data_IF_815873748488
#
_entry.id   IF_815873748488
#
_cell.length_a   1.000
_cell.length_b   1.000
_cell.length_c   1.000
_cell.angle_alpha   90.00
_cell.angle_beta   90.00
_cell.angle_gamma   90.00
#
_symmetry.space_group_name_H-M   'P 1'
#
loop_
_entity.id
_entity.type
_entity.pdbx_description
1 polymer ?
#
# COMPACT_ATOMS: atom_id res chain seq x y z
N UNK A 1 -24.18 -4.83 -38.96
CA UNK A 1 -24.32 -4.55 -37.39
C UNK A 1 -23.48 -5.17 -36.64
N UNK A 2 -22.45 -3.83 -36.47
CA UNK A 2 -21.31 -4.63 -35.72
C UNK A 2 -21.97 -3.93 -34.23
N UNK A 3 -21.59 -5.03 -33.27
CA UNK A 3 -21.81 -4.86 -31.74
C UNK A 3 -20.93 -4.07 -31.16
N UNK A 4 -21.38 -3.16 -30.14
CA UNK A 4 -19.76 -2.43 -29.43
C UNK A 4 -18.41 -2.78 -29.16
N UNK A 5 -17.39 -2.18 -29.37
CA UNK A 5 -15.93 -2.77 -29.36
C UNK A 5 -16.20 -2.89 -27.68
N UNK A 6 -15.73 -4.36 -27.08
CA UNK A 6 -15.38 -4.60 -25.37
C UNK A 6 -14.78 -4.28 -25.71
N UNK A 7 -14.22 -2.99 -24.60
CA UNK A 7 -13.17 -2.86 -24.35
C UNK A 7 -12.38 -3.47 -23.29
N UNK A 8 -11.10 -3.69 -22.86
CA UNK A 8 -10.53 -4.59 -21.84
C UNK A 8 -10.90 -5.32 -21.02
N UNK A 9 -12.28 -4.45 -20.13
CA UNK A 9 -12.72 -4.97 -18.87
C UNK A 9 -14.61 -5.59 -19.65
N UNK A 10 -14.28 -6.50 -20.29
CA UNK A 10 -15.49 -7.18 -20.63
C UNK A 10 -16.97 -6.89 -19.47
N UNK A 11 -17.13 -5.10 -19.20
CA UNK A 11 -18.27 -4.83 -18.52
C UNK A 11 -19.38 -4.98 -19.56
N UNK A 12 -20.51 -5.99 -18.87
CA UNK A 12 -21.56 -6.10 -19.81
C UNK A 12 -22.47 -5.39 -18.69
N UNK A 13 -22.93 -4.15 -19.39
CA UNK A 13 -23.80 -3.33 -18.94
C UNK A 13 -25.07 -4.20 -18.41
N UNK A 14 -25.16 -4.81 -17.05
CA UNK A 14 -26.45 -5.45 -16.52
C UNK A 14 -27.57 -3.82 -16.31
N UNK A 15 -29.00 -4.84 -16.68
CA UNK A 15 -29.97 -3.91 -16.38
C UNK A 15 -29.87 -3.55 -15.33
N UNK A 16 -29.56 -2.45 -14.00
CA UNK A 16 -29.44 -1.87 -12.86
C UNK A 16 -28.24 -1.14 -12.74
N UNK A 17 -28.08 -0.02 -12.49
CA UNK A 17 -27.03 0.80 -12.55
C UNK A 17 -26.03 0.97 -11.71
N UNK A 18 -25.04 -0.14 -11.58
CA UNK A 18 -23.73 -0.56 -10.91
C UNK A 18 -22.61 -0.70 -12.05
N UNK A 19 -21.99 0.26 -11.69
CA UNK A 19 -20.16 0.32 -12.31
C UNK A 19 -19.31 -0.82 -11.26
N UNK A 20 -20.04 -2.09 -10.72
CA UNK A 20 -19.13 -2.91 -10.10
C UNK A 20 -19.56 -4.47 -10.49
N UNK A 21 -18.72 -5.20 -10.59
CA UNK A 21 -18.65 -6.47 -11.10
C UNK A 21 -17.73 -7.39 -10.05
N UNK A 22 -18.64 -8.80 -9.67
CA UNK A 22 -17.74 -9.79 -9.04
C UNK A 22 -17.35 -11.14 -10.30
N UNK A 23 -16.52 -11.38 -9.92
CA UNK A 23 -16.03 -12.91 -10.51
C UNK A 23 -15.28 -13.83 -9.64
N UNK A 24 -15.75 -15.12 -10.02
CA UNK A 24 -14.76 -15.78 -9.23
C UNK A 24 -13.41 -15.69 -9.50
N UNK A 25 -12.25 -15.57 -8.85
CA UNK A 25 -10.90 -15.20 -9.35
C UNK A 25 -9.88 -16.47 -9.33
N UNK A 26 -10.18 -17.35 -7.91
CA UNK A 26 -9.76 -18.98 -7.78
C UNK A 26 -10.06 -19.47 -6.63
N UNK A 27 -9.51 -20.12 -6.20
CA UNK A 27 -9.66 -20.85 -4.24
C UNK A 27 -8.79 -21.51 -3.90
N UNK A 28 -8.12 -21.38 -3.05
CA UNK A 28 -7.32 -21.66 -2.06
C UNK A 28 -7.32 -23.15 -1.45
N UNK A 29 -6.17 -24.00 -1.51
CA UNK A 29 -5.94 -25.31 -1.20
C UNK A 29 -7.12 -25.64 -0.17
N UNK A 30 -7.93 -24.87 1.03
CA UNK A 30 -8.92 -25.49 1.59
C UNK A 30 -10.20 -25.63 1.10
N UNK A 31 -10.38 -24.92 -0.43
CA UNK A 31 -11.50 -24.79 -1.13
C UNK A 31 -12.28 -23.34 -0.73
N UNK A 32 -11.66 -22.38 -0.27
CA UNK A 32 -12.29 -21.20 0.16
C UNK A 32 -12.35 -20.35 -1.28
N UNK A 33 -13.00 -19.37 -1.82
CA UNK A 33 -13.32 -18.79 -3.08
C UNK A 33 -12.56 -17.65 -2.77
N UNK A 34 -11.99 -17.07 -3.55
CA UNK A 34 -11.69 -15.95 -3.89
C UNK A 34 -12.10 -15.18 -5.23
N UNK A 35 -12.81 -14.14 -4.82
CA UNK A 35 -13.29 -13.50 -5.16
C UNK A 35 -12.65 -11.82 -5.94
N UNK A 36 -12.81 -11.87 -7.49
CA UNK A 36 -12.26 -10.40 -8.24
C UNK A 36 -13.12 -9.34 -7.97
N UNK A 37 -13.54 -8.53 -7.37
CA UNK A 37 -14.14 -7.14 -7.81
C UNK A 37 -14.05 -6.15 -8.21
N UNK A 38 -14.30 -5.93 -9.82
CA UNK A 38 -14.14 -4.84 -10.61
C UNK A 38 -15.16 -3.40 -10.41
N UNK A 39 -14.33 -2.38 -10.59
CA UNK A 39 -15.16 -1.12 -10.28
C UNK A 39 -14.41 -0.26 -10.91
N UNK A 40 -15.44 0.87 -11.54
CA UNK A 40 -14.88 1.88 -12.45
C UNK A 40 -16.28 3.20 -12.33
N UNK A 41 -15.06 4.12 -11.95
CA UNK A 41 -15.60 5.89 -12.01
C UNK A 41 -14.84 6.98 -12.12
N UNK A 42 -14.89 7.47 -12.71
CA UNK A 42 -14.02 9.11 -12.78
C UNK A 42 -13.22 8.50 -14.01
N UNK A 43 -13.24 7.29 -14.28
CA UNK A 43 -11.92 7.63 -15.87
C UNK A 43 -10.73 6.53 -14.79
N UNK A 44 -11.12 5.92 -13.23
CA UNK A 44 -10.21 5.25 -12.92
C UNK A 44 -10.91 4.21 -13.04
N UNK A 45 -10.22 3.03 -12.68
CA UNK A 45 -10.50 1.45 -12.87
C UNK A 45 -9.77 0.91 -12.10
N UNK A 46 -10.12 -0.31 -11.25
CA UNK A 46 -9.55 -0.91 -10.10
C UNK A 46 -10.34 -2.12 -9.72
N UNK A 47 -9.37 -3.24 -9.57
CA UNK A 47 -9.99 -4.74 -9.53
C UNK A 47 -9.11 -4.73 -8.32
N UNK A 48 -10.18 -5.80 -7.46
CA UNK A 48 -9.48 -5.92 -5.79
C UNK A 48 -10.14 -7.04 -5.74
N UNK A 49 -8.97 -8.07 -4.99
CA UNK A 49 -9.52 -9.53 -4.45
C UNK A 49 -9.77 -9.33 -3.01
N UNK A 50 -10.76 -10.49 -3.22
CA UNK A 50 -11.01 -10.55 -1.31
C UNK A 50 -9.74 -11.49 -0.63
N UNK A 51 -8.73 -12.07 -1.50
CA UNK A 51 -7.78 -12.00 -0.67
C UNK A 51 -6.22 -11.32 -0.37
N UNK A 52 -6.42 -10.87 0.75
CA UNK A 52 -5.49 -9.94 1.21
C UNK A 52 -6.12 -8.64 0.67
N UNK A 53 -7.07 -8.24 0.48
CA UNK A 53 -7.95 -7.07 -0.01
C UNK A 53 -7.04 -6.34 -0.82
N UNK A 54 -6.22 -7.08 -1.79
CA UNK A 54 -5.11 -6.74 -2.66
C UNK A 54 -5.61 -5.93 -3.95
N UNK A 55 -5.08 -5.17 -4.14
CA UNK A 55 -5.55 -3.97 -5.58
C UNK A 55 -4.70 -5.09 -6.36
N UNK A 56 -5.32 -5.76 -7.32
CA UNK A 56 -4.81 -6.60 -8.88
C UNK A 56 -4.25 -5.75 -9.58
N UNK A 57 -5.25 -4.85 -10.05
CA UNK A 57 -4.97 -3.34 -10.98
C UNK A 57 -5.41 -2.20 -10.69
N UNK A 58 -5.33 -1.34 -11.21
CA UNK A 58 -5.02 -0.28 -11.08
C UNK A 58 -4.81 0.42 -12.57
N UNK A 59 -6.37 0.93 -13.05
CA UNK A 59 -5.83 1.57 -14.54
C UNK A 59 -6.50 3.26 -14.48
N UNK A 60 -5.61 3.72 -15.55
CA UNK A 60 -5.57 5.35 -15.42
C UNK A 60 -5.07 5.82 -16.86
N UNK A 61 -5.94 6.81 -17.16
CA UNK A 61 -5.49 7.04 -18.92
C UNK A 61 -4.05 8.17 -18.83
N UNK A 62 -3.31 8.24 -19.94
CA UNK A 62 -2.42 8.76 -20.10
C UNK A 62 -2.83 10.30 -20.57
N UNK A 63 -1.68 10.95 -21.18
CA UNK A 63 -2.37 12.39 -21.94
C UNK A 63 -3.11 12.52 -23.44
N UNK A 64 -2.78 10.99 -23.70
CA UNK A 64 -3.35 10.99 -24.91
C UNK A 64 -4.38 9.79 -24.73
N UNK A 65 -5.37 9.85 -23.79
CA UNK A 65 -6.44 8.65 -22.94
C UNK A 65 -6.23 7.21 -23.23
N UNK A 66 -5.09 7.00 -23.56
CA UNK A 66 -4.63 5.42 -23.21
C UNK A 66 -4.64 4.92 -22.14
N UNK A 67 -5.20 4.16 -21.81
CA UNK A 67 -5.47 2.82 -20.37
C UNK A 67 -4.64 2.29 -20.37
N UNK A 68 -3.59 2.63 -19.05
CA UNK A 68 -2.65 1.33 -18.57
C UNK A 68 -2.99 0.95 -17.20
N UNK A 69 -2.58 -0.38 -16.68
CA UNK A 69 -2.50 -0.69 -15.35
C UNK A 69 -1.14 -0.41 -14.98
N UNK A 70 -1.05 0.42 -13.86
CA UNK A 70 -0.05 1.22 -13.22
C UNK A 70 0.47 0.96 -11.92
N UNK A 71 -0.14 -0.55 -11.28
CA UNK A 71 0.23 -1.26 -10.28
C UNK A 71 0.81 -2.54 -10.62
N UNK A 72 1.57 -3.17 -9.94
CA UNK A 72 2.06 -4.71 -10.52
C UNK A 72 0.98 -5.74 -9.51
N UNK A 73 1.15 -6.94 -10.05
CA UNK A 73 -0.06 -7.89 -9.79
C UNK A 73 0.37 -9.05 -10.30
N UNK A 74 -0.51 -10.08 -10.10
CA UNK A 74 -0.21 -11.34 -11.02
C UNK A 74 -1.60 -11.85 -11.73
N UNK A 75 -1.93 -12.35 -12.68
CA UNK A 75 -3.21 -12.91 -13.14
C UNK A 75 -3.89 -14.20 -12.56
N UNK A 76 -2.74 -14.80 -11.66
CA UNK A 76 -3.21 -16.26 -11.21
C UNK A 76 -3.41 -15.80 -9.42
N UNK A 77 -4.20 -16.77 -8.94
CA UNK A 77 -4.45 -16.70 -7.45
C UNK A 77 -3.15 -17.37 -6.94
N UNK A 78 -2.66 -18.59 -7.68
CA UNK A 78 -1.66 -19.02 -7.14
C UNK A 78 -0.24 -18.57 -6.44
N UNK A 79 -0.52 -17.96 -8.04
CA UNK A 79 1.44 -16.70 -7.72
C UNK A 79 1.03 -15.79 -6.43
N UNK A 80 -0.41 -15.15 -6.21
CA UNK A 80 -0.53 -14.65 -4.79
C UNK A 80 0.00 -15.40 -3.64
N UNK A 81 -0.26 -16.62 -3.54
CA UNK A 81 -0.65 -17.34 -2.66
C UNK A 81 1.19 -18.00 -2.29
N UNK A 82 1.60 -18.38 -2.88
CA UNK A 82 3.03 -19.04 -3.20
C UNK A 82 4.24 -18.00 -2.64
N UNK A 83 4.32 -16.67 -3.72
CA UNK A 83 5.15 -15.68 -3.27
C UNK A 83 5.27 -14.16 -4.12
N UNK A 84 3.83 -13.71 -3.64
CA UNK A 84 3.83 -11.99 -3.44
C UNK A 84 4.52 -11.59 -2.39
N UNK A 85 5.16 -10.29 -3.07
CA UNK A 85 6.11 -9.98 -1.86
C UNK A 85 5.04 -8.32 -1.56
N UNK A 86 3.79 -8.99 -1.02
CA UNK A 86 2.85 -8.27 -1.12
C UNK A 86 1.95 -7.12 -2.28
N UNK A 87 2.51 -7.46 -3.24
CA UNK A 87 1.61 -6.67 -4.36
C UNK A 87 0.05 -6.57 -4.19
N UNK A 88 -0.11 -4.94 -3.88
CA UNK A 88 -1.16 -4.23 -3.66
C UNK A 88 -2.01 -4.49 -2.48
N UNK A 89 -1.65 -5.36 -1.67
CA UNK A 89 -2.14 -5.99 -0.31
C UNK A 89 -2.37 -4.99 0.59
N UNK A 90 -3.74 -5.03 1.26
CA UNK A 90 -3.80 -4.47 2.68
C UNK A 90 -3.00 -5.05 3.59
N UNK A 91 -2.14 -4.61 4.21
CA UNK A 91 -0.63 -4.78 5.42
C UNK A 91 -1.59 -4.27 6.90
N UNK A 92 -1.63 -5.44 7.76
CA UNK A 92 -1.97 -4.94 9.15
C UNK A 92 -1.54 -6.62 9.86
N UNK A 93 -1.56 -6.61 10.95
CA UNK A 93 -1.62 -5.23 11.87
C UNK A 93 -0.93 -4.36 11.93
N UNK A 94 -0.30 -4.72 11.50
CA UNK A 94 0.93 -3.44 12.09
C UNK A 94 1.91 -3.70 10.60
N UNK A 95 1.87 -2.56 9.88
CA UNK A 95 2.67 -1.80 8.85
C UNK A 95 3.99 -1.76 8.58
N UNK A 96 4.75 -2.33 8.23
CA UNK A 96 6.32 -1.73 8.35
C UNK A 96 6.76 -2.87 9.76
N UNK A 97 7.76 -2.77 9.85
CA UNK A 97 8.87 -3.21 11.03
C UNK A 97 8.15 -3.24 12.46
N UNK A 98 8.42 -4.36 13.26
CA UNK A 98 8.82 -4.10 14.81
C UNK A 98 10.04 -4.76 14.84
N UNK A 99 10.58 -4.52 15.67
CA UNK A 99 12.10 -4.82 16.07
C UNK A 99 12.09 -5.87 16.65
N UNK A 100 13.13 -7.11 16.29
CA UNK A 100 12.84 -8.34 17.42
C UNK A 100 11.48 -9.24 17.60
N UNK A 101 10.73 -8.64 16.61
CA UNK A 101 9.11 -9.14 16.54
C UNK A 101 8.94 -8.81 18.25
N UNK A 102 9.27 -7.67 18.85
CA UNK A 102 8.45 -7.89 20.02
C UNK A 102 8.30 -6.82 20.88
N UNK A 103 7.60 -5.83 21.60
CA UNK A 103 6.87 -4.56 21.97
C UNK A 103 6.94 -5.02 23.41
N UNK A 104 6.73 -4.00 24.45
CA UNK A 104 5.83 -3.80 25.88
C UNK A 104 4.86 -3.06 25.36
N UNK A 105 3.77 -3.54 25.97
CA UNK A 105 2.47 -2.91 26.28
C UNK A 105 1.87 -2.72 27.66
N UNK A 106 1.84 -1.70 28.22
CA UNK A 106 1.19 -1.23 29.82
C UNK A 106 1.78 -2.46 30.34
N UNK A 107 2.96 -2.83 30.77
CA UNK A 107 3.67 -3.63 31.22
C UNK A 107 3.88 -5.08 30.99
N UNK A 108 2.89 -5.47 30.23
CA UNK A 108 3.17 -6.84 29.33
C UNK A 108 4.28 -7.11 28.32
N UNK A 109 4.98 -8.16 27.93
CA UNK A 109 5.88 -8.14 27.15
C UNK A 109 4.99 -9.21 25.85
N UNK A 110 4.97 -8.74 24.63
CA UNK A 110 4.42 -9.42 23.60
C UNK A 110 5.89 -9.86 22.20
N UNK A 111 5.43 -11.42 21.95
CA UNK A 111 6.50 -11.48 21.03
C UNK A 111 5.35 -11.94 19.73
N UNK A 112 5.82 -11.35 18.85
CA UNK A 112 5.74 -11.32 17.68
C UNK A 112 5.99 -12.33 16.65
N UNK A 113 5.19 -12.90 15.38
CA UNK A 113 5.60 -13.87 14.76
C UNK A 113 6.52 -12.90 14.21
N UNK A 114 7.95 -13.60 13.75
CA UNK A 114 8.90 -13.48 12.77
C UNK A 114 9.50 -13.51 11.79
N UNK A 115 8.91 -12.69 10.73
CA UNK A 115 9.34 -13.42 9.30
C UNK A 115 10.37 -12.36 8.53
N UNK A 116 11.07 -12.00 8.70
CA UNK A 116 11.65 -10.46 8.38
C UNK A 116 13.36 -11.16 9.18
N UNK A 117 14.24 -11.88 8.62
CA UNK A 117 15.58 -11.51 9.55
C UNK A 117 14.89 -12.00 11.01
N UNK A 118 15.60 -11.21 11.99
CA UNK A 118 15.06 -11.48 13.38
C UNK A 118 13.81 -9.94 13.60
N UNK A 119 13.18 -9.61 12.59
CA UNK A 119 11.97 -9.07 13.16
C UNK A 119 10.66 -9.57 12.54
N UNK A 120 9.29 -8.32 13.09
CA UNK A 120 8.16 -8.75 12.42
C UNK A 120 7.97 -7.78 11.18
N UNK A 121 7.49 -8.51 10.11
CA UNK A 121 7.26 -7.45 9.14
C UNK A 121 5.79 -7.45 8.47
N UNK A 122 5.18 -6.18 8.44
CA UNK A 122 3.60 -6.37 7.82
C UNK A 122 2.82 -7.16 8.80
N UNK A 123 3.06 -7.22 9.97
CA UNK A 123 1.98 -8.42 10.59
C UNK A 123 2.21 -9.63 10.86
N UNK A 124 3.41 -9.81 10.36
CA UNK A 124 3.93 -11.28 10.39
C UNK A 124 3.60 -12.52 8.85
N UNK A 125 4.13 -13.80 9.65
CA UNK A 125 4.01 -14.78 8.57
C UNK A 125 2.40 -14.78 7.79
N UNK A 126 1.43 -14.75 8.45
CA UNK A 126 -0.25 -14.68 8.15
C UNK A 126 -0.81 -13.66 8.34
N UNK A 127 -0.32 -12.23 7.96
CA UNK A 127 -0.70 -11.13 8.14
C UNK A 127 -2.44 -10.63 7.33
N UNK A 128 -2.59 -9.51 7.29
CA UNK A 128 -4.10 -9.10 6.74
C UNK A 128 -3.72 -9.40 4.91
N UNK A 129 -2.61 -9.48 4.57
CA UNK A 129 -1.89 -9.77 3.23
C UNK A 129 -2.64 -11.09 2.97
N UNK A 130 -2.80 -11.89 3.40
CA UNK A 130 -2.94 -13.56 3.32
C UNK A 130 -4.02 -13.65 3.58
N UNK A 131 -5.28 -12.99 4.44
CA UNK A 131 -6.88 -13.05 5.26
C UNK A 131 -7.57 -13.46 4.04
N UNK A 132 -8.38 -13.54 4.19
CA UNK A 132 -9.87 -13.43 3.40
C UNK A 132 -10.72 -12.69 4.18
N UNK A 133 -10.91 -11.46 2.77
CA UNK A 133 -11.87 -10.01 3.34
C UNK A 133 -13.15 -10.59 3.24
N UNK A 134 -14.11 -10.37 3.86
CA UNK A 134 -15.69 -10.01 3.74
C UNK A 134 -15.67 -8.88 2.61
N UNK A 135 -16.19 -8.53 1.06
CA UNK A 135 -15.77 -7.48 0.79
C UNK A 135 -17.54 -7.59 0.15
N UNK A 136 -18.10 -6.15 0.12
CA UNK A 136 -19.24 -5.78 0.32
C UNK A 136 -19.30 -4.54 -0.96
N UNK A 137 -20.02 -4.48 -2.51
CA UNK A 137 -19.81 -3.46 -2.85
C UNK A 137 -20.82 -1.96 -2.64
N UNK A 138 -20.51 -0.77 -2.71
CA UNK A 138 -21.94 0.19 -2.65
C UNK A 138 -21.31 1.30 -3.44
N UNK A 139 -22.58 2.15 -3.49
CA UNK A 139 -22.59 3.46 -4.54
C UNK A 139 -23.31 4.41 -3.49
N UNK A 140 -22.99 5.90 -3.73
CA UNK A 140 -23.12 6.65 -2.68
C UNK A 140 -22.94 7.77 -3.33
N UNK A 141 -24.01 8.47 -3.81
CA UNK A 141 -24.81 9.97 -4.85
C UNK A 141 -23.35 9.36 -5.91
N UNK A 142 -22.16 10.39 -6.33
CA UNK A 142 -21.75 9.79 -7.47
C UNK A 142 -20.26 9.01 -7.21
N UNK A 143 -20.41 8.15 -5.98
CA UNK A 143 -19.30 7.71 -5.59
C UNK A 143 -19.48 6.10 -5.37
N UNK A 144 -18.28 4.93 -5.71
CA UNK A 144 -18.41 4.11 -5.99
C UNK A 144 -17.44 3.29 -5.48
N UNK A 145 -17.45 2.36 -5.00
CA UNK A 145 -16.33 1.56 -3.97
C UNK A 145 -17.00 0.53 -3.31
N UNK A 146 -16.28 -0.19 -2.59
CA UNK A 146 -16.00 -1.86 -1.94
C UNK A 146 -15.91 -1.46 -0.14
N UNK A 147 -16.52 -2.15 0.61
CA UNK A 147 -16.21 -2.31 1.63
C UNK A 147 -15.89 -3.63 2.27
N UNK A 148 -14.50 -3.54 2.54
CA UNK A 148 -13.85 -4.70 3.08
C UNK A 148 -13.83 -4.70 4.94
N UNK A 149 -14.08 -5.93 5.40
CA UNK A 149 -13.92 -6.81 6.82
C UNK A 149 -13.69 -7.61 7.47
N UNK A 150 -13.06 -7.30 8.10
CA UNK A 150 -11.82 -8.61 8.77
C UNK A 150 -11.96 -8.25 10.11
N UNK A 151 -11.97 -9.57 10.53
CA UNK A 151 -11.61 -9.98 12.16
C UNK A 151 -10.28 -10.82 12.58
N UNK A 152 -9.70 -9.60 13.18
CA UNK A 152 -7.91 -10.64 13.64
C UNK A 152 -8.19 -11.30 15.02
N UNK A 153 -8.18 -12.37 15.20
CA UNK A 153 -8.18 -13.38 16.49
C UNK A 153 -7.20 -12.38 17.71
N UNK A 154 -8.11 -12.24 18.86
CA UNK A 154 -6.99 -12.07 20.07
C UNK A 154 -5.72 -13.29 19.88
N UNK A 155 -4.31 -12.78 19.89
CA UNK A 155 -3.39 -14.06 20.05
C UNK A 155 -2.33 -13.99 18.27
N UNK A 156 -3.40 -13.57 17.03
CA UNK A 156 -3.06 -13.86 16.14
C UNK A 156 -1.81 -13.36 15.64
N UNK A 157 -0.40 -14.05 15.14
CA UNK A 157 0.54 -13.50 15.16
C UNK A 157 1.42 -12.76 16.27
N UNK A 158 0.53 -13.27 17.33
CA UNK A 158 1.26 -12.57 18.76
C UNK A 158 0.72 -11.77 19.31
N UNK A 159 -0.15 -10.70 18.48
CA UNK A 159 -0.60 -9.31 18.74
C UNK A 159 -1.66 -9.73 20.14
N UNK A 160 -1.97 -8.63 20.44
CA UNK A 160 -2.81 -8.69 21.45
C UNK A 160 -4.42 -8.56 21.45
N UNK A 161 -5.48 -8.69 21.78
CA UNK A 161 -7.06 -8.30 21.55
C UNK A 161 -7.40 -8.71 20.16
N UNK A 162 -8.39 -8.72 20.35
CA UNK A 162 -9.56 -9.25 19.10
C UNK A 162 -9.81 -7.74 18.29
N UNK A 163 -8.87 -7.55 16.89
CA UNK A 163 -9.50 -6.73 16.01
C UNK A 163 -10.27 -6.24 15.27
N UNK A 164 -11.20 -6.14 15.27
CA UNK A 164 -12.26 -5.85 14.04
C UNK A 164 -12.16 -4.37 13.12
N UNK A 165 -11.83 -4.32 11.85
CA UNK A 165 -11.30 -4.29 11.01
C UNK A 165 -12.05 -3.58 9.62
N UNK A 166 -11.92 -2.52 9.56
CA UNK A 166 -12.55 -2.50 8.19
C UNK A 166 -12.66 -1.15 7.28
N UNK A 167 -11.86 -1.22 6.09
CA UNK A 167 -11.68 -1.02 4.69
C UNK A 167 -12.18 -0.34 4.27
N UNK A 168 -12.86 0.84 3.44
CA UNK A 168 -12.98 1.43 2.56
C UNK A 168 -12.77 1.90 1.45
N UNK A 169 -12.38 1.17 0.26
CA UNK A 169 -12.00 1.56 -1.06
C UNK A 169 -13.22 2.26 -2.02
N UNK A 170 -13.05 3.69 -2.01
CA UNK A 170 -13.76 4.56 -2.45
C UNK A 170 -13.20 5.18 -3.78
N UNK A 171 -13.49 4.74 -5.01
CA UNK A 171 -13.54 5.72 -6.53
C UNK A 171 -14.66 7.10 -6.47
N UNK A 172 -14.01 8.39 -6.02
CA UNK A 172 -14.87 9.34 -6.38
C UNK A 172 -15.33 9.64 -7.79
N UNK A 173 -16.75 10.29 -7.72
CA UNK A 173 -16.86 10.97 -8.95
C UNK A 173 -15.92 11.54 -9.84
N UNK A 174 -14.73 12.26 -9.82
CA UNK A 174 -13.83 12.98 -9.92
C UNK A 174 -12.60 11.48 -10.44
N UNK A 175 -12.73 10.33 -9.98
CA UNK A 175 -12.04 9.42 -10.56
C UNK A 175 -10.56 9.47 -9.28
N UNK A 176 -10.55 10.04 -8.14
CA UNK A 176 -9.40 9.76 -7.07
C UNK A 176 -9.79 8.21 -6.57
N UNK A 177 -9.12 7.90 -5.94
CA UNK A 177 -9.35 6.54 -4.93
C UNK A 177 -8.20 6.76 -3.77
N UNK A 178 -9.81 6.90 -2.98
CA UNK A 178 -9.78 7.20 -1.51
C UNK A 178 -9.85 5.47 -0.58
N UNK A 179 -8.89 5.69 0.44
CA UNK A 179 -8.60 4.47 0.86
C UNK A 179 -9.34 4.88 2.79
N UNK A 180 -9.95 4.51 3.11
CA UNK A 180 -10.28 4.79 4.49
C UNK A 180 -10.10 3.60 5.41
N UNK A 181 -9.16 3.86 6.40
CA UNK A 181 -9.54 2.57 7.60
C UNK A 181 -10.00 2.90 9.21
N UNK A 182 -10.66 1.94 9.14
CA UNK A 182 -11.31 1.81 10.82
C UNK A 182 -11.01 0.89 11.20
N UNK A 183 -10.62 0.60 12.66
CA UNK A 183 -10.09 -0.43 13.49
C UNK A 183 -10.83 -0.21 15.11
N UNK A 184 -11.70 -1.16 15.54
CA UNK A 184 -12.03 -1.48 17.02
C UNK A 184 -11.49 -2.91 17.84
N UNK A 185 -11.13 -2.33 19.18
CA UNK A 185 -10.33 -3.86 19.90
C UNK A 185 -10.79 -3.81 21.40
N UNK A 186 -11.21 -5.22 21.36
CA UNK A 186 -11.89 -5.03 22.91
C UNK A 186 -10.54 -5.60 24.15
N UNK A 187 -9.27 -5.16 23.77
CA UNK A 187 -8.46 -5.62 24.81
C UNK A 187 -6.74 -4.48 23.71
N UNK A 188 -5.98 -3.56 24.66
CA UNK A 188 -4.77 -2.95 23.91
C UNK A 188 -4.17 -3.35 23.59
N UNK A 189 -3.87 -2.71 22.27
CA UNK A 189 -3.20 -3.67 21.02
C UNK A 189 -2.41 -2.45 20.29
N UNK A 190 -1.53 -3.04 19.60
CA UNK A 190 -0.96 -1.82 18.23
C UNK A 190 -1.93 -2.06 17.08
N UNK A 191 -1.73 -0.84 16.64
CA UNK A 191 -2.42 -0.88 14.87
C UNK A 191 -1.64 0.16 14.16
N UNK A 192 -1.08 -0.42 12.81
CA UNK A 192 -0.88 0.85 11.65
C UNK A 192 -0.94 0.03 10.43
N UNK A 193 -2.18 0.15 9.99
CA UNK A 193 -2.72 -0.02 8.67
C UNK A 193 -2.25 0.49 7.30
N UNK A 194 -1.70 -0.38 6.40
CA UNK A 194 -1.43 0.82 4.96
C UNK A 194 -1.90 -0.22 3.71
N UNK A 195 -1.40 0.35 2.58
CA UNK A 195 -2.19 -0.44 1.57
C UNK A 195 -0.82 -0.55 0.93
N UNK A 196 0.01 -1.63 0.46
CA UNK A 196 1.31 -1.75 -0.36
C UNK A 196 1.18 -2.03 -1.71
N UNK A 197 0.37 -1.05 -2.86
CA UNK A 197 0.58 -0.68 -4.39
C UNK A 197 2.20 -0.40 -4.57
N UNK A 198 2.32 -1.28 -5.57
CA UNK A 198 3.45 -1.11 -6.47
C UNK A 198 3.30 -0.37 -7.81
N UNK A 199 3.83 0.99 -8.04
CA UNK A 199 3.21 1.95 -8.69
C UNK A 199 4.66 2.11 -9.44
N UNK A 200 4.13 1.75 -11.17
CA UNK A 200 4.63 1.95 -12.66
C UNK A 200 3.99 3.26 -13.35
N UNK A 201 3.63 4.16 -12.98
CA UNK A 201 3.30 5.66 -14.10
C UNK A 201 3.17 5.02 -15.60
N UNK A 202 4.19 4.41 -15.83
CA UNK A 202 4.84 4.59 -16.95
C UNK A 202 3.71 2.96 -17.98
N UNK A 203 3.15 2.41 -16.82
CA UNK A 203 2.17 0.55 -16.54
C UNK A 203 3.59 -0.37 -16.39
N UNK A 204 2.70 -0.99 -16.10
CA UNK A 204 3.10 -2.11 -15.32
C UNK A 204 4.42 -3.35 -16.15
N UNK A 205 4.27 -3.16 -17.17
CA UNK A 205 5.23 -3.49 -18.15
C UNK A 205 6.11 -2.37 -18.69
N UNK A 206 6.33 -1.56 -18.24
CA UNK A 206 7.05 -0.36 -19.50
C UNK A 206 8.24 -0.10 -18.72
N UNK A 207 8.86 -0.95 -17.95
CA UNK A 207 10.51 -0.95 -17.57
C UNK A 207 10.40 -0.39 -16.27
N UNK A 208 11.89 0.44 -16.49
CA UNK A 208 12.42 0.84 -14.80
C UNK A 208 11.11 2.33 -14.56
N UNK A 209 11.24 2.26 -12.93
CA UNK A 209 10.74 3.33 -12.56
C UNK A 209 11.49 5.01 -12.24
N UNK A 210 12.89 4.30 -12.43
CA UNK A 210 13.85 5.42 -12.11
C UNK A 210 14.24 6.58 -12.80
N UNK A 211 13.15 6.48 -14.22
CA UNK A 211 12.88 7.73 -14.62
C UNK A 211 11.77 9.18 -14.07
N UNK A 212 10.66 8.47 -13.00
CA UNK A 212 9.65 8.95 -12.64
C UNK A 212 10.47 10.05 -11.69
N UNK A 213 9.40 11.36 -11.55
CA UNK A 213 10.17 12.54 -10.53
C UNK A 213 9.12 12.37 -9.76
N UNK A 214 9.77 12.20 -8.14
CA UNK A 214 8.84 12.59 -7.20
C UNK A 214 9.32 13.41 -6.17
N UNK A 215 8.34 13.95 -5.31
CA UNK A 215 8.48 14.96 -4.37
C UNK A 215 7.58 14.45 -3.14
N UNK A 216 8.42 15.09 -1.85
CA UNK A 216 7.54 14.32 -1.03
C UNK A 216 8.09 15.52 0.15
N UNK A 217 6.63 16.33 0.76
CA UNK A 217 6.83 17.11 1.86
C UNK A 217 7.33 16.87 3.01
N UNK A 218 8.68 16.27 3.24
CA UNK A 218 9.19 16.24 4.86
C UNK A 218 10.76 16.87 4.51
N UNK A 219 10.69 17.31 5.47
CA UNK A 219 12.16 17.76 5.96
C UNK A 219 13.37 16.86 6.31
N UNK A 220 12.17 15.48 7.11
CA UNK A 220 13.19 14.84 7.79
C UNK A 220 12.95 13.30 6.97
N UNK A 221 13.88 12.03 7.95
CA UNK A 221 13.45 10.86 7.39
C UNK A 221 14.32 9.91 8.06
N UNK A 222 13.85 8.78 8.98
CA UNK A 222 13.80 8.00 9.92
C UNK A 222 15.20 6.74 9.40
N UNK A 223 16.64 7.20 9.77
CA UNK A 223 17.82 6.68 9.36
C UNK A 223 17.36 5.04 10.27
N UNK A 224 17.80 4.08 9.23
CA UNK A 224 17.98 2.76 9.75
C UNK A 224 19.28 1.88 9.78
N UNK A 225 19.45 1.19 10.58
CA UNK A 225 20.05 -0.27 10.87
C UNK A 225 19.98 -1.13 9.59
N UNK A 226 20.99 -2.15 9.62
CA UNK A 226 21.32 -3.09 8.83
C UNK A 226 19.87 -3.90 8.69
N UNK A 227 19.23 -4.27 9.66
CA UNK A 227 17.80 -4.96 9.44
C UNK A 227 16.92 -4.00 9.47
N UNK A 228 17.09 -2.51 8.41
CA UNK A 228 16.05 -1.68 8.83
C UNK A 228 14.97 -1.33 9.61
N UNK A 229 15.71 -1.88 11.11
CA UNK A 229 14.73 -0.74 11.78
C UNK A 229 15.00 0.32 12.00
N UNK A 230 14.35 1.72 12.47
CA UNK A 230 14.95 3.06 12.40
C UNK A 230 15.79 2.60 13.92
N UNK A 231 17.41 3.59 13.66
CA UNK A 231 17.80 4.11 14.40
C UNK A 231 18.52 5.60 14.67
N UNK A 232 18.13 6.08 15.76
CA UNK A 232 18.73 6.98 16.27
C UNK A 232 16.90 8.56 16.04
N UNK A 233 17.63 9.16 16.35
CA UNK A 233 16.54 10.43 15.83
C UNK A 233 15.96 10.35 14.32
N UNK A 234 15.15 11.05 13.92
CA UNK A 234 15.02 11.19 12.53
C UNK A 234 16.06 12.31 11.89
N UNK A 235 16.56 12.11 11.00
CA UNK A 235 17.48 12.86 10.08
C UNK A 235 17.36 13.65 8.87
N UNK A 236 17.78 15.23 8.65
CA UNK A 236 17.51 15.96 7.66
C UNK A 236 17.95 15.25 6.67
N UNK A 237 17.02 15.30 5.97
CA UNK A 237 17.50 15.06 4.33
C UNK A 237 18.39 16.22 3.30
N UNK A 238 18.37 17.28 3.56
CA UNK A 238 18.87 18.55 3.19
C UNK A 238 20.15 17.77 2.82
N UNK A 239 20.83 17.85 1.64
CA UNK A 239 22.16 17.55 1.35
C UNK A 239 22.56 16.05 1.30
N UNK A 240 21.11 15.09 1.58
CA UNK A 240 21.20 13.76 1.06
C UNK A 240 20.77 13.28 0.14
N UNK A 241 21.03 12.07 -0.53
CA UNK A 241 19.93 11.48 -1.37
C UNK A 241 19.04 11.23 -1.61
N UNK A 242 18.10 11.73 0.35
CA UNK A 242 16.67 11.23 0.67
C UNK A 242 16.11 12.71 0.31
N UNK A 243 16.71 13.71 -0.35
CA UNK A 243 16.21 14.87 -0.35
C UNK A 243 15.13 15.30 -1.47
N UNK A 244 14.06 14.85 -0.96
CA UNK A 244 12.64 14.92 -2.26
C UNK A 244 11.97 16.10 -1.77
N UNK A 245 12.54 17.06 -1.66
CA UNK A 245 11.32 18.22 -1.50
C UNK A 245 10.96 19.32 -2.57
N UNK A 246 11.89 18.54 -3.54
CA UNK A 246 11.55 19.22 -5.31
C UNK A 246 11.67 18.03 -6.23
N UNK A 247 11.07 18.18 -6.73
CA UNK A 247 10.95 17.13 -7.53
C UNK A 247 12.34 16.97 -8.07
N UNK A 248 12.41 15.25 -8.24
CA UNK A 248 13.99 14.94 -8.86
C UNK A 248 13.42 13.57 -9.38
N UNK A 249 14.17 13.43 -10.23
CA UNK A 249 14.38 11.50 -10.73
C UNK A 249 14.70 10.72 -9.83
N UNK A 250 13.78 9.28 -9.90
CA UNK A 250 14.50 8.60 -7.95
C UNK A 250 15.47 8.11 -8.71
N UNK A 251 16.02 7.68 -9.64
CA UNK A 251 17.41 7.31 -10.25
C UNK A 251 18.61 8.82 -9.93
N UNK A 252 18.18 9.60 -10.07
CA UNK A 252 19.26 10.79 -9.76
C UNK A 252 20.41 10.02 -8.37
N UNK A 253 19.67 9.62 -7.31
CA UNK A 253 20.35 9.82 -6.38
C UNK A 253 20.58 8.00 -5.86
N UNK A 254 20.07 7.13 -6.50
CA UNK A 254 20.04 5.89 -5.81
C UNK A 254 21.08 4.93 -5.95
N UNK A 255 21.82 5.35 -6.50
CA UNK A 255 23.87 4.86 -6.32
C UNK A 255 24.13 5.92 -6.35
N UNK A 256 24.16 6.65 -5.07
CA UNK A 256 25.04 7.63 -4.34
C UNK A 256 25.77 6.40 -3.20
N UNK A 257 27.11 6.58 -2.75
CA UNK A 257 27.45 5.66 -2.21
C UNK A 257 27.20 6.42 -0.44
N UNK A 258 26.17 6.25 -0.03
CA UNK A 258 25.35 6.07 1.20
C UNK A 258 24.97 4.77 2.05
N UNK A 259 25.29 5.16 3.07
CA UNK A 259 25.23 4.06 4.39
C UNK A 259 23.86 3.79 4.32
N UNK A 260 22.74 4.39 4.20
CA UNK A 260 21.40 4.14 4.34
C UNK A 260 21.06 3.27 2.98
N UNK A 261 21.29 4.03 1.91
CA UNK A 261 20.97 3.30 0.54
C UNK A 261 21.86 1.93 0.56
N UNK A 262 22.71 1.54 0.89
CA UNK A 262 23.72 0.34 1.25
C UNK A 262 22.78 -0.65 1.84
N UNK A 263 22.46 -0.01 3.45
CA UNK A 263 21.42 -0.93 4.24
C UNK A 263 20.04 -1.68 3.15
N UNK A 264 19.49 -0.91 2.82
CA UNK A 264 18.19 -0.85 1.79
C UNK A 264 18.52 -1.69 0.62
N UNK A 265 19.74 -1.45 -0.06
CA UNK A 265 19.76 -1.95 -1.46
C UNK A 265 19.15 -0.36 -2.35
N UNK A 266 19.06 0.54 -2.15
CA UNK A 266 18.28 1.43 -2.71
C UNK A 266 17.34 2.21 -1.29
N UNK A 267 16.29 3.29 -1.58
CA UNK A 267 15.34 3.59 -0.98
C UNK A 267 14.26 2.52 -0.55
N UNK A 268 14.58 2.62 1.27
CA UNK A 268 13.19 1.46 1.74
C UNK A 268 13.48 2.31 3.58
N UNK A 269 12.42 3.51 3.11
CA UNK A 269 12.38 4.23 4.53
C UNK A 269 11.76 5.11 4.62
N UNK A 270 11.17 5.55 6.28
CA UNK A 270 10.17 6.62 6.25
C UNK A 270 10.74 7.70 6.59
N UNK A 271 9.53 8.54 5.49
CA UNK A 271 9.63 9.81 5.30
C UNK A 271 9.01 10.60 6.84
N UNK A 272 9.62 11.59 7.45
CA UNK A 272 8.52 12.34 8.19
C UNK A 272 7.90 13.48 8.13
N UNK A 273 6.51 13.37 7.61
CA UNK A 273 6.09 14.31 6.86
C UNK A 273 5.74 15.29 8.14
N UNK A 274 6.01 16.96 7.25
CA UNK A 274 6.57 18.16 7.88
C UNK A 274 4.90 18.18 8.51
N UNK A 275 3.79 17.94 8.26
CA UNK A 275 2.47 18.14 8.98
C UNK A 275 2.48 17.64 10.31
N UNK A 276 2.66 16.20 10.22
CA UNK A 276 2.59 15.57 11.39
C UNK A 276 1.11 14.45 11.34
N UNK A 277 0.55 14.14 12.15
CA UNK A 277 -0.83 13.34 12.00
C UNK A 277 -2.11 14.53 12.41
N UNK A 278 -2.89 14.47 11.05
CA UNK A 278 -3.99 15.29 10.59
C UNK A 278 -5.44 14.68 10.83
N UNK A 279 -6.27 15.31 11.21
CA UNK A 279 -7.81 14.69 11.01
C UNK A 279 -7.81 14.53 9.90
N UNK A 280 -7.72 15.82 8.65
CA UNK A 280 -8.38 15.37 7.48
C UNK A 280 -6.70 15.31 6.71
N UNK A 281 -6.82 14.39 5.41
CA UNK A 281 -5.97 14.41 4.49
C UNK A 281 -5.24 15.64 3.84
N UNK A 282 -4.10 15.68 4.22
CA UNK A 282 -2.96 16.88 3.30
C UNK A 282 -2.25 16.30 2.23
N UNK A 283 -2.14 16.95 1.28
CA UNK A 283 -1.29 16.73 0.29
C UNK A 283 0.30 16.36 0.52
N UNK A 284 0.91 15.14 0.50
CA UNK A 284 2.14 15.15 0.95
C UNK A 284 3.50 14.41 0.01
N UNK A 285 2.75 14.00 -1.41
CA UNK A 285 3.61 13.48 -2.15
C UNK A 285 2.85 13.68 -3.61
N UNK A 286 3.79 13.79 -4.61
CA UNK A 286 3.37 13.94 -5.92
C UNK A 286 4.79 12.65 -6.51
N UNK A 287 4.02 11.72 -7.15
CA UNK A 287 5.12 10.89 -8.63
C UNK A 287 4.32 11.17 -9.48
N UNK A 288 5.33 11.52 -10.52
CA UNK A 288 5.15 11.28 -12.27
C UNK A 288 5.57 11.16 -12.87
N UNK A 289 5.42 10.10 -13.92
CA UNK A 289 5.93 10.09 -15.40
C UNK A 289 5.86 11.28 -16.53
N UNK A 290 7.43 11.93 -16.58
CA UNK A 290 7.16 12.57 -18.04
C UNK A 290 6.99 11.85 -18.87
N UNK A 291 6.92 10.51 -19.50
CA UNK A 291 6.66 10.15 -20.74
C UNK A 291 5.77 10.12 -20.91
N UNK A 292 4.84 9.20 -20.35
CA UNK A 292 3.19 8.97 -20.27
C UNK A 292 2.16 10.29 -19.80
N UNK A 293 2.75 11.22 -19.35
CA UNK A 293 2.12 12.16 -18.49
C UNK A 293 1.44 11.80 -17.26
N UNK A 294 1.08 11.03 -16.93
CA UNK A 294 0.63 10.75 -15.83
C UNK A 294 1.24 10.76 -14.59
N UNK A 295 0.09 11.63 -13.68
CA UNK A 295 0.16 11.73 -12.10
C UNK A 295 -0.44 11.45 -11.17
N UNK A 296 0.53 10.87 -10.06
CA UNK A 296 -0.27 10.33 -9.10
C UNK A 296 0.07 11.15 -7.47
N UNK A 297 -1.33 12.01 -7.46
CA UNK A 297 -0.80 12.96 -5.68
C UNK A 297 -1.44 12.01 -4.76
N UNK A 298 -0.81 12.33 -3.09
CA UNK A 298 -1.28 11.83 -2.20
C UNK A 298 -1.26 12.64 -1.18
N UNK A 299 -2.23 12.65 -0.74
CA UNK A 299 -2.52 13.39 0.50
C UNK A 299 -3.68 12.11 1.74
N UNK A 300 -2.91 12.54 2.76
CA UNK A 300 -3.21 11.04 3.96
C UNK A 300 -3.66 12.25 5.34
N UNK A 301 -3.77 11.57 6.24
CA UNK A 301 -3.70 11.86 7.91
C UNK A 301 -2.58 11.18 8.35
N UNK A 302 -1.81 10.78 7.51
CA UNK A 302 -0.80 9.54 8.38
C UNK A 302 0.11 10.56 8.76
N UNK A 303 0.78 10.22 9.71
CA UNK A 303 2.78 11.55 9.71
C UNK A 303 3.94 10.83 8.95
N UNK A 304 3.74 9.57 8.44
CA UNK A 304 4.68 9.27 7.48
C UNK A 304 4.96 8.46 6.11
N UNK A 305 5.40 8.80 5.49
CA UNK A 305 5.37 7.68 3.74
C UNK A 305 6.37 6.71 3.66
N UNK A 306 6.29 5.57 4.23
CA UNK A 306 7.17 5.05 3.20
C UNK A 306 7.50 5.09 2.21
N UNK A 307 8.72 5.30 1.43
CA UNK A 307 9.36 5.41 0.09
C UNK A 307 10.15 4.17 -0.26
N UNK A 308 9.78 2.92 -0.65
CA UNK A 308 10.72 1.56 -1.19
C UNK A 308 10.56 1.91 -2.77
N UNK A 309 11.65 1.56 -3.36
CA UNK A 309 12.22 1.88 -4.76
C UNK A 309 12.33 0.70 -5.09
N UNK A 310 11.84 -0.60 -4.55
CA UNK A 310 11.49 -2.10 -5.89
C UNK A 310 12.64 -3.00 -5.59
N UNK A 311 13.65 -2.83 -4.64
CA UNK A 311 14.99 -2.77 -4.21
C UNK A 311 14.98 -4.31 -3.96
N UNK A 312 14.00 -5.47 -3.79
CA UNK A 312 13.83 -6.78 -3.90
C UNK A 312 13.07 -7.80 -4.88
N UNK A 313 12.65 -6.55 -5.72
CA UNK A 313 12.41 -7.37 -7.07
C UNK A 313 13.64 -7.89 -7.96
N UNK A 314 13.63 -9.32 -8.00
CA UNK A 314 15.49 -10.15 -8.41
C UNK A 314 15.25 -10.42 -9.66
N UNK A 315 14.13 -10.38 -10.16
CA UNK A 315 13.71 -10.96 -11.59
C UNK A 315 13.28 -12.51 -11.36
N UNK A 316 12.89 -13.02 -10.58
CA UNK A 316 12.37 -14.43 -10.07
C UNK A 316 10.35 -14.08 -10.58
N UNK A 317 9.93 -13.17 -10.05
CA UNK A 317 8.52 -12.86 -10.87
C UNK A 317 8.08 -12.28 -11.51
N UNK A 318 6.90 -13.15 -12.08
CA UNK A 318 6.28 -12.89 -13.46
C UNK A 318 5.08 -12.50 -13.14
N UNK A 319 5.22 -11.10 -13.90
CA UNK A 319 3.76 -10.49 -13.10
C UNK A 319 2.59 -10.47 -14.24
N UNK A 320 1.49 -9.67 -14.02
CA UNK A 320 0.52 -10.19 -15.23
C UNK A 320 1.12 -9.43 -16.69
N UNK A 321 0.94 -10.60 -17.30
CA UNK A 321 0.87 -10.15 -18.97
C UNK A 321 2.30 -11.01 -19.36
N UNK A 322 2.67 -11.43 -17.91
CA UNK A 322 4.01 -12.63 -18.21
C UNK A 322 5.23 -11.48 -18.42
N UNK A 323 5.32 -10.46 -17.91
CA UNK A 323 6.29 -9.71 -17.30
C UNK A 323 7.74 -9.74 -16.62
N UNK A 324 8.67 -9.89 -16.56
CA UNK A 324 9.57 -10.48 -15.20
C UNK A 324 9.93 -9.21 -14.88
N UNK A 325 9.74 -8.93 -13.20
CA UNK A 325 10.13 -7.23 -12.84
C UNK A 325 11.45 -7.61 -11.95
N UNK A 326 12.18 -6.85 -11.53
CA UNK A 326 13.26 -6.08 -11.54
C UNK A 326 13.50 -5.33 -10.53
N UNK A 327 14.57 -5.08 -10.09
CA UNK A 327 14.64 -4.06 -8.93
C UNK A 327 14.53 -2.79 -9.96
N UNK A 328 13.75 -1.65 -9.23
CA UNK A 328 13.33 -0.25 -9.88
C UNK A 328 12.27 -0.95 -10.96
N UNK A 329 11.64 -1.97 -11.15
CA UNK A 329 10.49 -1.38 -11.80
C UNK A 329 9.22 -1.58 -11.30
N UNK A 330 9.20 -1.27 -10.14
CA UNK A 330 7.83 -0.40 -9.63
C UNK A 330 8.73 0.41 -8.58
N UNK A 331 7.85 1.39 -7.69
CA UNK A 331 8.16 1.44 -6.19
C UNK A 331 6.97 1.70 -5.47
N UNK A 332 7.07 2.05 -3.95
CA UNK A 332 5.86 2.21 -2.94
C UNK A 332 5.89 2.89 -2.22
N UNK A 333 4.71 3.77 -1.90
CA UNK A 333 4.55 4.70 -1.11
C UNK A 333 3.15 3.98 -0.25
N UNK A 334 3.88 4.03 1.08
CA UNK A 334 2.78 3.88 1.89
C UNK A 334 2.92 4.70 3.02
N UNK A 335 1.51 5.28 2.97
CA UNK A 335 1.18 5.90 4.06
C UNK A 335 0.75 5.18 5.45
N UNK A 336 1.85 5.78 6.46
CA UNK A 336 1.73 4.99 8.10
C UNK A 336 2.16 5.56 8.72
N UNK A 337 1.79 5.17 10.23
CA UNK A 337 3.01 5.15 11.25
C UNK A 337 3.98 5.10 11.24
N UNK A 338 5.38 5.65 12.14
CA UNK A 338 6.47 5.14 11.41
C UNK A 338 6.83 3.48 12.26
N UNK A 339 8.00 2.97 11.48
CA UNK A 339 8.22 1.57 11.90
C UNK A 339 8.69 1.41 12.96
N UNK A 340 8.67 0.39 13.88
CA UNK A 340 8.71 0.16 15.60
C UNK A 340 8.28 1.13 16.93
N UNK A 341 7.55 2.12 16.25
CA UNK A 341 6.67 3.08 17.26
C UNK A 341 6.62 1.92 18.64
N UNK A 342 5.56 1.10 18.54
CA UNK A 342 5.84 0.26 20.09
C UNK A 342 6.78 0.81 20.78
N UNK A 343 8.17 0.92 20.06
CA UNK A 343 9.55 0.26 20.85
C UNK A 343 10.44 2.00 21.02
N UNK A 344 9.05 2.75 20.77
CA UNK A 344 10.34 4.29 20.55
C UNK A 344 8.93 5.27 20.82
N UNK A 345 9.06 5.67 22.22
CA UNK A 345 8.42 6.67 22.39
C UNK A 345 8.46 8.23 21.77
N UNK A 346 9.48 8.26 21.36
CA UNK A 346 9.93 9.28 20.82
C UNK A 346 8.72 9.46 18.91
N UNK A 347 7.97 8.87 18.90
CA UNK A 347 7.54 8.38 17.91
C UNK A 347 5.77 8.37 18.00
N UNK A 348 5.17 8.64 16.96
CA UNK A 348 3.81 8.78 17.17
C UNK A 348 3.16 7.50 17.85
N UNK A 349 2.37 7.37 18.93
CA UNK A 349 1.92 6.28 19.22
C UNK A 349 0.90 5.81 18.66
N UNK A 350 1.16 4.03 18.21
CA UNK A 350 0.17 3.23 17.34
C UNK A 350 -0.51 2.30 18.52
N UNK A 351 -0.81 2.44 19.92
CA UNK A 351 -1.20 2.10 20.90
C UNK A 351 -2.87 1.87 20.14
N UNK A 352 -3.87 1.29 20.22
CA UNK A 352 -5.39 1.62 20.15
C UNK A 352 -6.24 0.72 21.54
N UNK A 353 -6.65 1.26 22.00
CA UNK A 353 -7.72 0.97 23.55
C UNK A 353 -8.90 0.35 23.45
N UNK A 354 -9.38 -0.43 24.18
CA UNK A 354 -10.91 -0.78 24.32
C UNK A 354 -11.56 0.92 24.71
N UNK A 355 -12.79 0.86 23.18
CA UNK A 355 -13.53 1.72 23.26
C UNK A 355 -12.91 3.17 22.24
N UNK A 356 -11.65 3.71 21.45
CA UNK A 356 -11.24 3.84 20.87
C UNK A 356 -11.31 3.03 19.72
N UNK A 357 -11.64 4.18 18.55
CA UNK A 357 -11.51 4.14 17.23
C UNK A 357 -9.99 4.62 16.49
N UNK A 358 -9.50 3.70 15.81
CA UNK A 358 -8.38 3.95 15.10
C UNK A 358 -9.09 4.42 13.76
N UNK A 359 -8.52 5.61 13.33
CA UNK A 359 -9.31 5.80 12.11
C UNK A 359 -8.23 6.64 10.93
N UNK A 360 -8.08 6.41 9.90
CA UNK A 360 -6.91 6.77 9.05
C UNK A 360 -7.77 7.12 7.65
N UNK A 361 -6.85 7.67 6.90
CA UNK A 361 -7.66 8.40 5.56
C UNK A 361 -6.13 8.39 4.84
N UNK A 362 -6.64 8.07 3.40
CA UNK A 362 -5.29 8.06 2.24
C UNK A 362 -5.82 8.18 0.80
N UNK A 363 -5.99 9.42 0.21
CA UNK A 363 -6.40 9.42 -1.16
C UNK A 363 -4.97 9.62 -2.37
N UNK A 364 -5.54 9.19 -3.17
CA UNK A 364 -4.56 9.25 -4.57
C UNK A 364 -5.47 9.29 -5.04
N UNK A 365 -5.00 10.84 -5.94
CA UNK A 365 -5.28 11.72 -7.27
C UNK A 365 -4.60 11.36 -8.42
N UNK A 366 -5.24 11.17 -9.50
CA UNK A 366 -4.39 11.05 -10.72
C UNK A 366 -4.90 11.76 -11.65
N UNK A 367 -3.94 12.26 -12.32
CA UNK A 367 -3.65 12.82 -13.82
C UNK A 367 -2.67 13.24 -14.55
N UNK A 368 -3.04 13.73 -15.61
CA UNK A 368 -1.98 13.93 -16.76
C UNK A 368 -0.84 15.34 -16.90
#
# INVERSE_FOLDING_TARGET
MGGPPTGPFGFVRGHGGGNTVKELFGKLPDGTEIHRWSVENGGTRLRVLSYGGIVQSLEIPDREGRYANVSLGFDDLDDYVAASPYFGALIGRYGNRIGAGRFTLDGTDHQLSVNDGENSLHGGSAGFDKAVWEVEPFERGTDVGLVLRLTSADGEMGFPGTLTTTVTYTLTGDGDWRIDYEATTDRATVVNLTNHVYWNLAGENAGSVLGHELEIAAARYTPVDAGLIPAGAPAEVAGTPFDFRVPKTIGADLRTADQQLLYAKGFDHNWVLDKGVTAEPEHIATLKDPVSGRTLRIATTEPGLQFYSGNFLDGTLVGSGGAIHRQGDALCLETQHFPDSPNRPDFPSTVLRPGETYHTSTIHSFGT
#
